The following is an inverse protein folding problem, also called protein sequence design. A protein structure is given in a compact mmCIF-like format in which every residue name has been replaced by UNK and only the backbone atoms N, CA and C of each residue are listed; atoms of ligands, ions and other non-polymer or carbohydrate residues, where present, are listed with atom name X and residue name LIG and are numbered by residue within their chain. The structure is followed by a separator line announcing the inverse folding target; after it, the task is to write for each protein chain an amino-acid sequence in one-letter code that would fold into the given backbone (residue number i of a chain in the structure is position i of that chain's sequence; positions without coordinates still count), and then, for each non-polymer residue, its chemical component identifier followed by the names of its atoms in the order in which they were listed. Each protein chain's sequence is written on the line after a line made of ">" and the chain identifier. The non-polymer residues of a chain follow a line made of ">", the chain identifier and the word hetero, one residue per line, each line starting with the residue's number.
data_IF_959103947569
#
_entry.id   IF_959103947569
#
_cell.length_a   1.000
_cell.length_b   1.000
_cell.length_c   1.000
_cell.angle_alpha   90.00
_cell.angle_beta   90.00
_cell.angle_gamma   90.00
#
_symmetry.space_group_name_H-M   'P 1'
#
loop_
_entity.id
_entity.type
_entity.pdbx_description
1 polymer ?
#
# COMPACT_ATOMS: atom_id res chain seq x y z
N UNK A 1 -66.18 -23.36 7.48
CA UNK A 1 -64.85 -23.00 6.62
C UNK A 1 -64.17 -22.27 8.32
N UNK A 2 -63.45 -23.25 8.70
CA UNK A 2 -63.23 -23.31 10.11
C UNK A 2 -61.85 -22.54 10.84
N UNK A 3 -62.14 -22.66 11.81
CA UNK A 3 -60.62 -21.66 12.51
C UNK A 3 -59.58 -22.13 12.60
N UNK A 4 -59.21 -23.53 11.75
CA UNK A 4 -57.85 -24.47 11.64
C UNK A 4 -57.27 -23.53 10.44
N UNK A 5 -58.26 -22.82 9.04
CA UNK A 5 -57.16 -22.15 8.38
C UNK A 5 -56.91 -20.69 8.79
N UNK A 6 -57.65 -19.84 9.43
CA UNK A 6 -57.36 -19.08 9.85
C UNK A 6 -56.43 -18.90 11.24
N UNK A 7 -55.79 -19.95 11.92
CA UNK A 7 -54.78 -20.51 12.84
C UNK A 7 -53.57 -20.54 11.89
N UNK A 8 -53.28 -21.35 10.75
CA UNK A 8 -52.44 -21.80 9.96
C UNK A 8 -52.31 -20.47 8.94
N UNK A 9 -53.23 -19.83 8.75
CA UNK A 9 -52.97 -18.60 8.03
C UNK A 9 -52.41 -17.31 8.72
N UNK A 10 -52.70 -17.31 9.89
CA UNK A 10 -51.71 -16.08 10.61
C UNK A 10 -50.59 -17.04 11.07
N UNK A 11 -50.26 -18.27 11.68
CA UNK A 11 -49.15 -18.67 11.54
C UNK A 11 -47.79 -18.81 10.29
N UNK A 12 -48.35 -18.94 9.14
CA UNK A 12 -47.92 -18.33 8.38
C UNK A 12 -47.37 -17.30 7.94
N UNK A 13 -47.86 -16.19 8.21
CA UNK A 13 -47.89 -14.61 8.20
C UNK A 13 -46.71 -14.54 9.44
N UNK A 14 -47.08 -14.98 10.22
CA UNK A 14 -46.06 -14.61 11.47
C UNK A 14 -44.93 -15.39 11.04
N UNK A 15 -44.58 -16.53 10.24
CA UNK A 15 -43.28 -16.75 10.03
C UNK A 15 -42.68 -15.89 8.80
N UNK A 16 -43.59 -15.60 7.82
CA UNK A 16 -43.20 -14.64 6.81
C UNK A 16 -42.35 -13.31 7.85
N UNK A 17 -43.18 -12.69 8.69
CA UNK A 17 -42.64 -12.03 9.10
C UNK A 17 -41.50 -12.16 9.78
N UNK A 18 -41.08 -13.07 10.30
CA UNK A 18 -39.80 -13.66 10.96
C UNK A 18 -38.76 -13.75 10.51
N UNK A 19 -38.82 -14.16 8.93
CA UNK A 19 -38.39 -14.69 7.44
C UNK A 19 -37.97 -13.27 7.43
N UNK A 20 -38.79 -12.00 6.83
CA UNK A 20 -38.53 -10.61 6.72
C UNK A 20 -37.55 -9.43 7.77
N UNK A 21 -37.40 -10.22 8.69
CA UNK A 21 -36.70 -9.29 10.14
C UNK A 21 -35.56 -9.92 10.23
N UNK A 22 -35.08 -11.33 9.93
CA UNK A 22 -33.90 -12.18 9.44
C UNK A 22 -33.15 -11.45 8.66
N UNK A 23 -33.50 -11.05 7.49
CA UNK A 23 -33.21 -10.52 6.11
C UNK A 23 -32.93 -9.34 6.94
N UNK A 24 -33.35 -8.33 7.09
CA UNK A 24 -33.11 -6.98 7.56
C UNK A 24 -31.29 -5.97 8.40
N UNK A 25 -30.44 -7.27 8.81
CA UNK A 25 -29.84 -6.77 9.74
C UNK A 25 -28.19 -7.67 8.59
N UNK A 26 -28.37 -7.35 7.09
CA UNK A 26 -26.71 -6.91 6.98
C UNK A 26 -26.54 -5.67 7.40
N UNK A 27 -26.14 -5.80 8.77
CA UNK A 27 -25.47 -5.15 9.31
C UNK A 27 -24.55 -4.37 8.72
N UNK A 28 -24.44 -2.85 8.03
CA UNK A 28 -23.72 -2.19 7.45
C UNK A 28 -22.19 -2.48 8.01
N UNK A 29 -21.35 -2.73 7.61
CA UNK A 29 -19.91 -2.80 8.15
C UNK A 29 -19.34 -1.21 8.79
N UNK A 30 -19.31 -1.31 10.00
CA UNK A 30 -19.08 0.13 10.55
C UNK A 30 -17.46 0.77 10.02
N UNK A 31 -17.75 1.72 9.46
CA UNK A 31 -16.65 2.36 8.93
C UNK A 31 -16.17 3.05 9.70
N UNK A 32 -15.03 3.41 10.48
CA UNK A 32 -14.30 4.53 11.45
C UNK A 32 -13.42 5.48 10.64
N UNK A 33 -12.97 6.32 10.82
CA UNK A 33 -12.51 7.48 10.46
C UNK A 33 -11.72 8.31 11.06
N UNK A 34 -10.19 7.92 11.34
CA UNK A 34 -9.32 8.74 12.11
C UNK A 34 -8.37 9.77 11.51
N UNK A 35 -8.44 10.98 12.66
CA UNK A 35 -7.12 11.78 11.68
C UNK A 35 -5.90 11.22 12.11
N UNK A 36 -4.78 12.16 11.49
CA UNK A 36 -3.87 12.13 11.65
C UNK A 36 -2.97 11.43 13.36
N UNK A 37 -3.63 12.59 14.45
CA UNK A 37 -3.60 12.29 15.91
C UNK A 37 -4.23 10.53 15.58
N UNK A 38 -4.97 10.46 15.41
CA UNK A 38 -5.91 9.10 16.15
C UNK A 38 -6.81 9.27 16.89
N UNK A 39 -7.60 10.54 16.30
CA UNK A 39 -8.76 10.55 16.84
C UNK A 39 -9.83 10.36 16.32
N UNK A 40 -10.81 9.86 16.38
CA UNK A 40 -11.57 9.87 15.55
C UNK A 40 -12.59 11.02 15.07
N UNK A 41 -13.01 11.02 13.59
CA UNK A 41 -13.67 12.06 12.46
C UNK A 41 -14.73 11.77 12.05
N UNK A 42 -15.60 12.44 11.61
CA UNK A 42 -16.68 12.40 10.59
C UNK A 42 -16.08 12.08 8.74
N UNK A 43 -16.89 11.57 8.64
CA UNK A 43 -15.94 10.49 6.51
C UNK A 43 -16.12 12.26 6.23
N UNK A 44 -17.04 12.89 6.02
CA UNK A 44 -17.11 14.11 4.79
C UNK A 44 -15.49 15.05 5.38
N UNK A 45 -15.45 15.41 7.40
CA UNK A 45 -13.82 16.05 7.85
C UNK A 45 -12.47 15.16 6.78
N UNK A 46 -12.71 13.78 7.37
CA UNK A 46 -11.83 12.97 6.62
C UNK A 46 -11.30 12.95 5.04
N UNK A 47 -13.01 12.99 4.26
CA UNK A 47 -12.46 13.13 3.21
C UNK A 47 -12.08 14.49 2.19
N UNK A 48 -12.06 15.48 3.08
CA UNK A 48 -11.60 16.77 3.03
C UNK A 48 -10.34 16.69 3.21
N UNK A 49 -9.79 16.34 4.67
CA UNK A 49 -8.14 16.16 4.85
C UNK A 49 -7.58 15.35 3.69
N UNK A 50 -8.11 14.61 3.85
CA UNK A 50 -7.38 13.53 2.39
C UNK A 50 -7.05 13.80 1.14
N UNK A 51 -8.33 14.59 0.49
CA UNK A 51 -8.14 15.23 -0.38
C UNK A 51 -7.80 16.80 -0.61
N UNK A 52 -7.59 17.09 0.40
CA UNK A 52 -6.54 18.54 0.21
C UNK A 52 -5.07 18.51 0.26
N UNK A 53 -5.19 19.15 -1.32
CA UNK A 53 -3.44 19.28 -1.79
C UNK A 53 -2.35 19.65 -0.69
N UNK A 54 -2.65 20.31 0.23
CA UNK A 54 -1.79 21.37 0.92
C UNK A 54 -2.03 20.31 2.57
N UNK A 55 -2.17 19.83 2.91
CA UNK A 55 -2.46 18.82 4.14
C UNK A 55 -1.50 17.44 4.04
N UNK A 56 -0.34 17.10 2.75
CA UNK A 56 0.63 16.21 3.04
C UNK A 56 0.21 14.94 3.67
N UNK A 57 -1.37 14.78 3.49
CA UNK A 57 -2.06 13.52 4.21
C UNK A 57 -2.41 12.37 3.19
N UNK A 58 -1.98 10.90 3.42
CA UNK A 58 -2.07 9.80 2.77
C UNK A 58 -2.95 9.53 3.56
N UNK A 59 -3.55 8.43 3.47
CA UNK A 59 -4.10 6.67 4.25
C UNK A 59 -3.75 5.46 4.23
N UNK A 60 -4.21 5.03 4.91
CA UNK A 60 -4.15 3.34 5.10
C UNK A 60 -5.71 3.11 5.74
N UNK A 61 -5.49 1.79 5.05
CA UNK A 61 -7.32 1.22 5.24
C UNK A 61 -7.01 -0.30 5.86
N UNK A 62 -7.49 -0.30 7.11
CA UNK A 62 -7.51 -2.15 7.40
C UNK A 62 -9.02 -2.88 8.25
N UNK A 63 -8.98 -3.98 8.20
CA UNK A 63 -10.17 -4.64 9.28
C UNK A 63 -9.60 -4.84 10.26
N UNK A 64 -10.50 -4.66 11.29
CA UNK A 64 -10.40 -4.41 13.14
C UNK A 64 -10.48 -6.32 12.67
N UNK A 65 -10.62 -6.79 14.23
CA UNK A 65 -11.15 -8.35 14.23
C UNK A 65 -12.42 -8.48 14.25
N UNK A 66 -13.34 -7.62 14.70
CA UNK A 66 -14.53 -7.54 14.53
C UNK A 66 -15.40 -7.17 13.32
N UNK A 67 -14.55 -7.31 11.98
CA UNK A 67 -14.42 -6.90 10.76
C UNK A 67 -14.98 -5.62 10.05
N UNK A 68 -15.01 -4.21 11.54
CA UNK A 68 -15.33 -3.34 10.97
C UNK A 68 -14.19 -2.70 10.17
N UNK A 69 -14.40 -1.61 9.38
CA UNK A 69 -13.31 -0.90 8.66
C UNK A 69 -13.01 0.39 9.24
N UNK A 70 -11.28 0.55 9.06
CA UNK A 70 -10.89 1.41 9.37
C UNK A 70 -10.24 2.57 8.56
N UNK A 71 -10.29 3.24 8.19
CA UNK A 71 -9.41 4.09 7.67
C UNK A 71 -8.62 5.37 8.47
N UNK A 72 -7.67 5.14 8.05
CA UNK A 72 -6.74 6.38 9.15
C UNK A 72 -5.85 7.47 8.17
N UNK A 73 -5.67 8.71 8.29
CA UNK A 73 -4.89 10.01 7.90
C UNK A 73 -3.39 9.57 8.64
N UNK A 74 -2.23 9.21 7.36
CA UNK A 74 -1.16 9.03 7.29
C UNK A 74 -0.23 10.42 7.09
N UNK A 75 0.91 10.61 7.42
CA UNK A 75 1.95 11.64 6.87
C UNK A 75 2.25 11.15 5.16
N UNK A 76 1.70 12.01 4.50
CA UNK A 76 2.42 11.52 2.88
C UNK A 76 3.73 11.51 2.93
N UNK A 77 4.81 12.00 3.48
CA UNK A 77 5.96 11.85 3.27
C UNK A 77 6.85 11.51 4.91
N UNK A 78 7.69 10.91 4.62
CA UNK A 78 8.75 10.01 5.42
C UNK A 78 10.16 10.53 5.36
N UNK A 79 10.53 11.23 5.73
CA UNK A 79 12.39 11.56 5.09
C UNK A 79 13.20 11.00 6.34
N UNK A 80 14.39 10.43 6.12
CA UNK A 80 15.04 9.88 7.07
C UNK A 80 17.10 9.90 6.50
N UNK A 81 17.99 9.25 6.88
CA UNK A 81 18.62 8.39 6.53
C UNK A 81 19.15 7.36 7.03
N UNK A 82 19.54 6.25 6.19
CA UNK A 82 19.77 5.12 6.10
C UNK A 82 20.89 4.54 5.90
N UNK A 83 21.61 3.71 6.78
CA UNK A 83 22.65 3.40 6.53
C UNK A 83 23.21 2.62 4.90
N UNK A 84 23.72 3.27 4.17
CA UNK A 84 23.89 3.01 2.87
C UNK A 84 24.36 1.50 2.24
N UNK A 85 25.41 1.57 2.92
CA UNK A 85 26.33 -0.08 3.00
C UNK A 85 25.55 -1.33 3.60
N UNK A 86 24.62 -0.66 4.37
CA UNK A 86 23.72 -1.83 4.92
C UNK A 86 22.57 -2.34 4.05
N UNK A 87 21.86 -1.41 3.68
CA UNK A 87 21.06 -1.47 2.91
C UNK A 87 21.28 -2.00 1.50
N UNK A 88 22.37 -1.48 0.80
CA UNK A 88 22.79 -1.82 0.26
C UNK A 88 22.95 -3.85 -0.08
N UNK A 89 23.62 -4.39 0.90
CA UNK A 89 24.29 -5.72 1.33
C UNK A 89 23.19 -6.32 1.38
N UNK A 90 22.10 -6.21 1.99
CA UNK A 90 20.80 -7.01 2.23
C UNK A 90 19.87 -6.94 0.76
N UNK A 91 19.98 -5.55 -0.55
CA UNK A 91 19.34 -5.66 -1.44
C UNK A 91 20.10 -6.59 -2.32
N UNK A 92 21.25 -6.59 -2.04
CA UNK A 92 22.53 -7.27 -2.85
C UNK A 92 22.04 -8.97 -3.24
N UNK A 93 21.89 -9.17 -0.86
CA UNK A 93 21.53 -10.54 -0.83
C UNK A 93 20.79 -11.12 -1.46
N UNK A 94 19.41 -10.66 -1.29
CA UNK A 94 18.24 -10.55 -1.78
C UNK A 94 17.95 -10.86 -3.26
N UNK A 95 18.52 -9.93 -3.90
CA UNK A 95 17.96 -9.98 -5.05
C UNK A 95 19.28 -10.97 -6.06
N UNK A 96 20.27 -11.00 -5.49
CA UNK A 96 21.48 -12.07 -6.06
C UNK A 96 21.93 -10.93 -7.20
N UNK A 97 22.05 -8.90 -7.42
CA UNK A 97 22.47 -8.34 -7.82
C UNK A 97 23.28 -7.70 -7.47
N UNK A 98 24.20 -6.82 -8.07
CA UNK A 98 25.24 -5.73 -7.47
C UNK A 98 25.17 -4.27 -8.05
N UNK A 99 24.89 -3.61 -7.23
CA UNK A 99 24.78 -2.00 -7.38
C UNK A 99 26.17 -1.47 -7.10
N UNK A 100 26.40 -0.29 -7.86
CA UNK A 100 27.18 0.49 -7.81
C UNK A 100 26.76 1.36 -6.51
N UNK A 101 28.59 2.14 -6.24
CA UNK A 101 27.86 3.22 -5.19
C UNK A 101 27.08 4.25 -5.47
N UNK A 102 27.31 4.84 -7.22
CA UNK A 102 26.22 5.90 -7.94
C UNK A 102 24.73 5.69 -7.66
N UNK A 103 24.21 4.24 -7.58
CA UNK A 103 22.88 3.76 -8.05
C UNK A 103 22.35 4.49 -6.25
N UNK A 104 20.82 5.38 -7.59
CA UNK A 104 19.74 5.56 -6.30
C UNK A 104 18.73 4.80 -6.23
N UNK A 105 18.48 4.08 -5.87
CA UNK A 105 17.39 3.04 -5.12
C UNK A 105 15.91 3.81 -5.57
N UNK A 106 15.09 3.12 -5.96
CA UNK A 106 13.63 3.60 -6.29
C UNK A 106 12.88 2.44 -5.58
N UNK A 107 12.24 2.17 -4.03
CA UNK A 107 11.62 1.19 -3.85
C UNK A 107 10.23 1.07 -3.63
N UNK A 108 9.25 0.39 -4.35
CA UNK A 108 8.62 0.25 -4.52
C UNK A 108 7.72 -0.70 -3.35
N UNK A 109 7.12 -0.53 -2.11
CA UNK A 109 6.67 -1.69 -0.98
C UNK A 109 5.20 -1.89 -1.38
N UNK A 110 4.80 -3.19 -1.27
CA UNK A 110 3.78 -3.77 -0.60
C UNK A 110 3.10 -4.14 0.47
N UNK A 111 2.39 -4.10 1.07
CA UNK A 111 1.70 -4.48 2.62
C UNK A 111 1.33 -5.50 2.42
N UNK A 112 1.01 -6.47 3.48
CA UNK A 112 -0.05 -7.07 3.78
C UNK A 112 -1.50 -6.52 3.97
N UNK A 113 -2.43 -7.52 3.31
CA UNK A 113 -4.14 -7.16 3.49
C UNK A 113 -4.16 -5.85 3.17
N UNK A 114 -3.00 -5.17 1.99
CA UNK A 114 -3.36 -3.85 1.34
C UNK A 114 -5.07 -3.88 0.54
N UNK A 115 -5.84 -2.87 1.17
CA UNK A 115 -7.61 -3.16 0.33
C UNK A 115 -7.21 -1.76 -0.43
N UNK A 116 -6.15 -1.91 -1.23
CA UNK A 116 -6.31 -0.77 -2.59
C UNK A 116 -7.29 -1.44 -3.64
N UNK A 117 -7.24 -2.13 -3.78
CA UNK A 117 -7.44 -2.42 -5.26
C UNK A 117 -8.27 -4.14 -5.60
N UNK A 118 -8.87 -4.56 -6.51
CA UNK A 118 -9.53 -5.36 -6.49
C UNK A 118 -8.24 -6.47 -6.90
N UNK A 119 -7.62 -5.86 -7.37
CA UNK A 119 -6.02 -6.99 -7.63
C UNK A 119 -5.23 -7.08 -6.26
N UNK A 120 -5.47 -6.25 -5.10
CA UNK A 120 -4.80 -6.37 -4.00
C UNK A 120 -4.82 -7.56 -3.11
N UNK A 121 -3.80 -8.80 -3.10
CA UNK A 121 -4.00 -9.76 -2.83
C UNK A 121 -2.48 -10.06 -1.58
N UNK A 122 -2.76 -11.03 -1.20
CA UNK A 122 -1.70 -12.09 -0.45
C UNK A 122 -0.93 -12.54 -1.13
N UNK A 123 -1.47 -13.11 -2.35
CA UNK A 123 -1.37 -14.21 -3.02
C UNK A 123 -0.96 -13.70 -4.52
N UNK A 124 0.27 -13.07 -4.64
CA UNK A 124 0.61 -12.72 -6.46
C UNK A 124 1.08 -13.86 -6.93
N UNK A 125 0.02 -14.67 -7.54
CA UNK A 125 -0.01 -15.53 -8.64
C UNK A 125 0.85 -14.91 -9.56
N UNK A 126 1.50 -16.15 -10.83
CA UNK A 126 1.70 -15.94 -11.91
C UNK A 126 0.77 -14.23 -12.73
N UNK A 127 -0.24 -14.84 -12.88
CA UNK A 127 -1.37 -13.87 -13.14
C UNK A 127 -1.25 -12.61 -12.94
N UNK A 128 -1.03 -12.20 -11.54
CA UNK A 128 -1.19 -10.85 -10.95
C UNK A 128 -0.21 -10.25 -11.45
N UNK A 129 1.29 -11.05 -11.03
CA UNK A 129 2.14 -10.27 -10.91
C UNK A 129 2.54 -10.19 -12.77
N UNK A 130 1.90 -11.26 -13.82
CA UNK A 130 1.90 -10.33 -15.01
C UNK A 130 0.98 -8.95 -15.38
N UNK A 131 -0.06 -9.21 -15.13
CA UNK A 131 -1.05 -8.00 -14.85
C UNK A 131 -0.33 -6.66 -14.26
N UNK A 132 -0.21 -6.43 -12.92
CA UNK A 132 1.20 -5.46 -12.49
C UNK A 132 2.35 -5.37 -13.27
N UNK A 133 3.05 -6.01 -13.47
CA UNK A 133 4.15 -5.79 -14.59
C UNK A 133 3.79 -5.05 -16.21
N UNK A 134 2.81 -5.82 -16.48
CA UNK A 134 2.04 -5.00 -18.16
C UNK A 134 1.52 -3.66 -17.72
N UNK A 135 1.30 -3.17 -16.52
CA UNK A 135 1.12 -1.75 -16.13
C UNK A 135 2.18 -0.69 -15.58
N UNK A 136 3.33 -1.67 -14.98
CA UNK A 136 4.57 -0.95 -14.55
C UNK A 136 5.70 -1.24 -15.19
N UNK A 137 6.23 -2.12 -16.47
CA UNK A 137 7.05 -2.03 -17.41
C UNK A 137 7.76 -1.14 -17.90
N UNK A 138 6.63 -0.63 -18.68
CA UNK A 138 6.74 0.70 -19.85
C UNK A 138 7.28 2.10 -18.81
N UNK A 139 6.77 1.89 -17.58
CA UNK A 139 7.51 3.36 -16.46
C UNK A 139 8.80 2.61 -15.93
N UNK A 140 8.59 1.49 -15.44
CA UNK A 140 10.14 1.20 -15.52
C UNK A 140 11.36 1.50 -16.31
N UNK A 141 11.38 1.24 -17.94
CA UNK A 141 12.09 1.00 -18.66
C UNK A 141 12.64 2.58 -19.39
N UNK A 142 11.43 3.32 -19.47
CA UNK A 142 11.31 4.84 -19.16
C UNK A 142 12.39 5.24 -18.85
N UNK A 143 12.13 5.03 -16.92
CA UNK A 143 12.68 5.44 -16.32
C UNK A 143 14.36 4.91 -16.43
N UNK A 144 14.66 3.93 -15.99
CA UNK A 144 15.78 3.38 -15.85
C UNK A 144 16.71 4.20 -17.46
N UNK A 145 15.95 4.22 -18.71
CA UNK A 145 16.52 5.08 -19.94
C UNK A 145 16.78 6.12 -19.59
N UNK A 146 16.17 6.82 -18.73
CA UNK A 146 16.17 8.39 -18.71
C UNK A 146 17.24 8.56 -17.42
N UNK A 147 17.00 7.81 -16.83
CA UNK A 147 18.29 8.20 -14.97
C UNK A 147 18.80 6.71 -14.84
N UNK A 148 19.97 7.02 -15.38
CA UNK A 148 20.78 5.52 -15.80
C UNK A 148 21.23 4.97 -14.48
N UNK A 149 21.64 6.34 -13.13
CA UNK A 149 21.37 5.66 -11.86
C UNK A 149 20.68 5.52 -11.03
N UNK A 150 19.45 5.26 -11.20
CA UNK A 150 18.19 4.63 -11.10
C UNK A 150 18.09 3.34 -11.24
N UNK A 151 17.94 2.50 -9.91
CA UNK A 151 17.50 0.96 -10.13
C UNK A 151 16.14 0.96 -9.49
N UNK A 152 14.94 0.42 -10.40
CA UNK A 152 13.55 0.44 -9.42
C UNK A 152 13.37 -0.88 -9.38
N UNK A 153 13.19 -1.33 -7.68
CA UNK A 153 12.76 -2.50 -6.96
C UNK A 153 11.63 -2.61 -6.31
N UNK A 154 10.69 -3.78 -6.90
CA UNK A 154 9.44 -3.79 -5.97
C UNK A 154 9.84 -4.67 -4.81
N UNK A 155 9.06 -4.43 -3.63
CA UNK A 155 8.90 -4.94 -2.24
C UNK A 155 8.31 -5.80 -1.53
N UNK A 156 7.51 -7.32 -1.46
CA UNK A 156 6.52 -6.87 -1.19
C UNK A 156 6.66 -7.86 1.13
N UNK A 157 5.94 -7.12 1.85
CA UNK A 157 5.82 -7.44 2.99
C UNK A 157 6.08 -8.59 3.73
N UNK A 158 6.98 -9.26 4.26
CA UNK A 158 6.46 -10.84 4.80
C UNK A 158 5.10 -11.39 4.77
N UNK A 159 5.15 -12.75 4.25
CA UNK A 159 3.59 -13.26 4.55
C UNK A 159 2.67 -12.69 3.09
N UNK A 160 3.50 -12.31 2.36
CA UNK A 160 2.88 -12.30 0.87
C UNK A 160 2.90 -13.38 -0.16
N UNK A 161 2.68 -14.06 -0.41
CA UNK A 161 3.28 -15.22 -1.20
C UNK A 161 3.28 -14.59 -2.81
N UNK A 162 4.57 -14.81 -3.29
CA UNK A 162 4.89 -14.55 -4.80
C UNK A 162 5.67 -15.38 -5.47
N UNK A 163 4.67 -15.75 -6.60
CA UNK A 163 5.24 -16.79 -7.74
C UNK A 163 6.17 -16.16 -8.98
N UNK A 164 6.68 -15.54 -8.58
CA UNK A 164 7.87 -14.54 -9.43
C UNK A 164 8.69 -15.74 -10.07
N UNK A 165 9.73 -15.47 -10.62
CA UNK A 165 11.17 -15.71 -11.22
C UNK A 165 12.11 -14.89 -10.48
N UNK A 166 12.41 -14.92 -8.68
CA UNK A 166 13.82 -14.37 -8.68
C UNK A 166 14.90 -14.50 -9.21
N UNK A 167 15.48 -15.61 -10.01
CA UNK A 167 16.60 -16.09 -10.85
C UNK A 167 16.66 -15.04 -12.38
N UNK A 168 15.84 -14.66 -12.47
CA UNK A 168 15.47 -14.07 -13.96
C UNK A 168 16.09 -12.32 -13.82
N UNK A 169 17.48 -12.14 -14.75
CA UNK A 169 18.01 -11.35 -14.97
C UNK A 169 16.86 -10.05 -14.95
N UNK A 170 15.91 -10.09 -15.27
CA UNK A 170 14.99 -8.70 -15.46
C UNK A 170 13.81 -8.95 -14.47
N UNK A 171 13.65 -9.65 -13.69
CA UNK A 171 13.16 -9.45 -12.59
C UNK A 171 13.21 -8.82 -11.80
N UNK A 172 12.39 -7.98 -11.17
CA UNK A 172 12.80 -6.76 -9.92
C UNK A 172 11.61 -6.84 -9.20
N UNK A 173 10.72 -8.07 -8.88
CA UNK A 173 9.87 -8.55 -7.62
C UNK A 173 10.44 -9.41 -6.85
N UNK A 174 10.26 -8.91 -4.90
CA UNK A 174 11.41 -9.32 -3.91
C UNK A 174 10.58 -9.44 -2.98
N UNK A 175 10.45 -10.50 -1.81
CA UNK A 175 9.70 -10.71 -0.76
C UNK A 175 10.92 -10.03 0.66
N UNK A 176 10.38 -9.32 1.44
CA UNK A 176 11.36 -8.75 2.77
C UNK A 176 10.78 -9.73 3.77
N UNK A 177 11.49 -10.97 3.54
CA UNK A 177 11.10 -12.39 4.43
C UNK A 177 11.58 -11.60 5.36
N UNK A 178 12.76 -11.12 5.74
CA UNK A 178 13.10 -10.80 7.05
C UNK A 178 12.79 -9.23 7.60
N UNK A 179 11.74 -9.11 7.08
CA UNK A 179 10.74 -7.34 7.61
C UNK A 179 12.17 -6.29 7.62
N UNK A 180 13.09 -6.34 7.12
CA UNK A 180 14.52 -5.45 7.07
C UNK A 180 14.09 -3.84 6.14
N UNK A 181 13.34 -4.09 5.11
CA UNK A 181 12.76 -2.87 4.71
C UNK A 181 11.62 -2.39 5.54
N UNK A 182 11.18 -3.19 6.26
CA UNK A 182 9.32 -2.55 6.67
C UNK A 182 9.77 -2.12 8.00
N UNK A 183 11.16 -2.46 8.80
CA UNK A 183 11.59 -1.76 9.86
C UNK A 183 12.78 -0.46 9.86
N UNK A 184 13.27 -0.67 8.41
CA UNK A 184 14.27 0.14 8.34
C UNK A 184 13.93 1.78 7.99
N UNK A 185 12.27 1.79 7.09
CA UNK A 185 12.02 2.91 6.43
C UNK A 185 10.54 2.86 6.03
N UNK A 186 9.73 1.16 5.82
CA UNK A 186 8.76 1.55 5.33
C UNK A 186 7.51 1.41 6.71
N UNK A 187 7.71 2.03 7.78
CA UNK A 187 7.15 1.80 8.79
C UNK A 187 5.72 2.20 9.44
N UNK A 188 5.47 2.70 8.49
CA UNK A 188 3.65 2.94 8.12
C UNK A 188 2.80 2.49 7.28
N UNK A 189 2.47 1.45 7.00
CA UNK A 189 1.82 1.04 6.03
C UNK A 189 0.51 2.24 5.76
N UNK A 190 0.31 2.01 4.44
CA UNK A 190 -0.20 3.14 3.44
C UNK A 190 -1.29 1.99 2.52
N UNK A 191 -2.23 2.87 1.85
CA UNK A 191 -3.23 2.48 1.25
C UNK A 191 -2.73 2.58 -0.75
N UNK A 192 -2.48 1.07 -1.14
CA UNK A 192 -1.77 1.09 -2.43
C UNK A 192 -0.18 1.30 -1.84
N UNK A 193 0.24 0.84 -1.52
CA UNK A 193 1.59 0.59 -0.83
C UNK A 193 2.39 2.13 -0.74
N UNK A 194 3.99 1.80 -0.72
CA UNK A 194 4.74 2.91 0.03
C UNK A 194 5.73 3.28 -1.38
N UNK A 195 6.66 4.39 -1.56
CA UNK A 195 7.67 4.34 -2.32
C UNK A 195 8.54 4.75 -1.83
N UNK A 196 9.59 4.51 -1.84
CA UNK A 196 11.27 5.14 -1.37
C UNK A 196 12.49 5.44 -2.52
N UNK A 197 12.49 6.85 -2.38
CA UNK A 197 13.50 7.06 -3.41
C UNK A 197 15.03 7.23 -1.98
N UNK A 198 16.00 7.19 -2.08
CA UNK A 198 17.02 6.70 -1.44
C UNK A 198 18.59 6.83 -2.47
N UNK A 199 18.69 8.35 -2.03
CA UNK A 199 20.31 8.63 -2.63
C UNK A 199 21.42 8.27 -2.29
N UNK A 200 23.02 8.04 -2.70
CA UNK A 200 23.99 7.66 -2.53
C UNK A 200 24.38 8.03 -1.14
N UNK A 201 24.37 9.16 -0.75
CA UNK A 201 24.63 8.98 0.81
C UNK A 201 23.78 8.85 2.03
N UNK A 202 22.58 8.37 1.71
CA UNK A 202 21.49 7.04 2.25
C UNK A 202 20.60 8.30 2.97
N UNK A 203 20.33 9.57 2.13
CA UNK A 203 19.16 10.46 2.16
C UNK A 203 18.36 9.63 1.80
N UNK A 204 17.43 9.38 2.79
CA UNK A 204 15.79 8.74 1.90
C UNK A 204 14.31 9.56 2.29
N UNK A 205 13.32 9.44 1.03
CA UNK A 205 12.31 10.00 1.20
C UNK A 205 11.44 8.92 0.86
N UNK A 206 10.62 8.82 1.62
CA UNK A 206 9.51 7.63 1.32
C UNK A 206 7.85 8.51 1.27
N UNK A 207 7.54 8.30 -0.07
CA UNK A 207 6.03 8.72 -0.20
C UNK A 207 5.17 7.36 0.25
N UNK A 208 4.06 7.78 0.83
CA UNK A 208 3.09 6.68 1.47
C UNK A 208 2.26 7.14 0.98
N UNK A 209 1.30 5.95 -0.29
CA UNK A 209 -0.06 5.57 -0.61
C UNK A 209 -0.13 5.71 -1.95
N UNK A 210 -1.37 6.01 -2.74
CA UNK A 210 -1.38 6.11 -3.95
C UNK A 210 -0.66 6.80 -4.68
N UNK A 211 0.10 6.51 -5.64
CA UNK A 211 1.08 7.86 -6.79
C UNK A 211 1.93 6.66 -8.15
N UNK A 212 1.73 7.58 -9.35
CA UNK A 212 2.28 7.21 -10.38
C UNK A 212 4.34 7.64 -10.62
N UNK A 213 4.79 6.16 -10.81
CA UNK A 213 5.94 6.32 -10.42
C UNK A 213 6.41 7.13 -11.16
N UNK A 214 6.51 7.56 -12.43
CA UNK A 214 6.94 8.07 -13.28
C UNK A 214 7.12 10.08 -12.60
N UNK A 215 6.10 10.56 -11.94
CA UNK A 215 5.75 11.81 -11.12
C UNK A 215 6.33 11.77 -9.56
N UNK A 216 6.88 10.52 -9.43
CA UNK A 216 7.53 10.63 -8.06
C UNK A 216 9.08 9.94 -8.07
N UNK A 217 9.62 10.07 -9.84
CA UNK A 217 11.34 10.08 -9.95
C UNK A 217 11.17 12.02 -9.67
N UNK A 218 10.46 12.54 -10.01
CA UNK A 218 10.97 14.37 -10.66
C UNK A 218 11.06 14.64 -9.17
N UNK A 219 11.09 14.02 -7.43
CA UNK A 219 11.10 14.49 -6.29
C UNK A 219 12.90 14.43 -6.56
N UNK A 220 13.58 13.63 -6.91
CA UNK A 220 14.98 13.61 -7.04
C UNK A 220 15.41 14.50 -7.45
N UNK A 221 14.94 15.89 -8.33
CA UNK A 221 15.44 16.73 -8.70
C UNK A 221 16.08 17.77 -7.86
N UNK A 222 16.74 18.71 -7.44
CA UNK A 222 17.74 18.84 -6.50
C UNK A 222 16.78 20.19 -5.64
N UNK A 223 16.17 21.11 -7.15
CA UNK A 223 14.79 21.51 -6.47
C UNK A 223 13.83 21.01 -5.63
N UNK A 224 13.66 19.40 -5.47
CA UNK A 224 12.21 19.03 -5.23
C UNK A 224 13.12 18.35 -3.94
N UNK A 225 14.41 17.84 -4.20
CA UNK A 225 14.85 17.11 -2.67
C UNK A 225 14.81 17.95 -2.07
N UNK A 226 15.52 19.30 -2.17
CA UNK A 226 16.12 20.25 -1.20
C UNK A 226 14.43 20.80 -0.02
N UNK A 227 13.15 20.61 -0.77
CA UNK A 227 11.66 21.14 -0.02
C UNK A 227 12.36 19.94 1.03
N UNK A 228 12.74 18.76 1.31
CA UNK A 228 12.56 17.82 2.75
C UNK A 228 14.15 17.43 3.24
N UNK A 229 15.22 17.80 2.63
CA UNK A 229 16.72 17.87 2.34
C UNK A 229 17.67 19.20 2.29
N UNK A 230 17.06 20.85 3.21
CA UNK A 230 17.96 21.89 3.28
C UNK A 230 19.50 21.60 2.84
N UNK A 231 19.75 21.84 1.86
CA UNK A 231 21.38 22.62 2.12
C UNK A 231 21.43 23.17 2.85
N UNK A 232 22.39 22.97 3.81
CA UNK A 232 22.84 24.12 4.77
C UNK A 232 23.67 25.91 3.80
#
# INVERSE_FOLDING_TARGET
>A
MEANEIANMTSRILFLFFVLYSISTTAQRVKYHFDIEGKEIKEKEFDKLWRDRDSAYSRWDYETKDSSRVARLIPQYTQGVVNRNQLKEYLEKVTHKKFDKSTIFFICYTYVNDLCSQYSTNNYTKKVIKHWKNYTDNSKAFIEENYPNIVILEFFESGITLENNPNDSTEYYYSDKEDFLRELMFRTPAWCGSQALIKPNGETLVHNGESYIPSRIQLIEDRNWNLFFPKE
#
